data_IF_132633185821
#
_entry.id   IF_132633185821
#
_cell.length_a   1.000
_cell.length_b   1.000
_cell.length_c   1.000
_cell.angle_alpha   90.00
_cell.angle_beta   90.00
_cell.angle_gamma   90.00
#
_symmetry.space_group_name_H-M   'P 1'
#
loop_
_entity.id
_entity.type
_entity.pdbx_description
1 polymer ?
#
# COMPACT_ATOMS: atom_id res chain seq x y z
N UNK A 1 -9.96 -4.78 14.86
CA UNK A 1 -9.95 -5.85 14.12
C UNK A 1 -10.14 -5.31 12.40
N UNK A 2 -8.84 -6.08 11.42
CA UNK A 2 -8.84 -5.61 9.95
C UNK A 2 -9.97 -6.18 9.56
N UNK A 3 -11.19 -5.50 8.63
CA UNK A 3 -12.13 -6.29 7.57
C UNK A 3 -11.82 -5.72 6.02
N UNK A 4 -12.45 -6.41 5.10
CA UNK A 4 -13.04 -5.87 4.32
C UNK A 4 -13.80 -4.92 3.93
N UNK A 5 -13.04 -3.64 3.21
CA UNK A 5 -13.86 -2.43 2.85
C UNK A 5 -15.33 -2.98 2.65
N UNK A 6 -16.66 -2.40 3.09
CA UNK A 6 -17.75 -2.37 1.85
C UNK A 6 -18.05 -0.95 1.23
N UNK A 7 -19.43 -1.09 0.27
CA UNK A 7 -19.67 0.47 -0.23
C UNK A 7 -20.04 1.23 0.54
N UNK A 8 -20.80 0.96 1.77
CA UNK A 8 -21.97 1.61 2.54
C UNK A 8 -20.49 2.55 3.49
N UNK A 9 -19.08 1.62 3.96
CA UNK A 9 -17.94 2.53 4.58
C UNK A 9 -17.20 3.62 3.40
N UNK A 10 -18.04 3.81 2.34
CA UNK A 10 -17.31 4.74 1.27
C UNK A 10 -16.94 6.43 1.86
N UNK A 11 -17.50 6.78 2.44
CA UNK A 11 -17.22 8.17 3.11
C UNK A 11 -16.45 8.27 4.03
N UNK A 12 -16.36 6.97 5.16
CA UNK A 12 -15.13 6.73 6.04
C UNK A 12 -13.97 6.65 5.28
N UNK A 13 -13.62 5.45 4.41
CA UNK A 13 -12.50 5.39 3.80
C UNK A 13 -12.14 6.73 3.04
N UNK A 14 -13.27 7.25 2.41
CA UNK A 14 -12.72 8.82 1.85
C UNK A 14 -11.73 9.79 2.56
N UNK A 15 -12.36 9.77 4.24
CA UNK A 15 -11.97 10.58 5.16
C UNK A 15 -10.71 10.29 5.39
N UNK A 16 -10.61 8.68 5.65
CA UNK A 16 -9.22 8.46 5.54
C UNK A 16 -8.09 8.75 4.82
N UNK A 17 -8.10 8.63 3.47
CA UNK A 17 -7.46 8.84 2.27
C UNK A 17 -7.29 10.57 2.36
N UNK A 18 -7.85 11.16 2.43
CA UNK A 18 -7.89 13.20 2.59
C UNK A 18 -7.24 13.20 3.56
N UNK A 19 -7.21 12.46 4.58
CA UNK A 19 -6.08 12.87 6.05
C UNK A 19 -4.94 12.31 5.66
N UNK A 20 -5.22 11.43 4.92
CA UNK A 20 -3.37 10.53 4.67
C UNK A 20 -2.60 11.51 3.35
N UNK A 21 -3.76 12.19 1.98
CA UNK A 21 -3.21 13.28 1.35
C UNK A 21 -2.61 14.20 1.86
N UNK A 22 -3.67 15.11 3.41
CA UNK A 22 -2.99 16.03 3.47
C UNK A 22 -1.78 15.95 4.68
N UNK A 23 -1.55 14.96 5.05
CA UNK A 23 -0.22 14.54 5.61
C UNK A 23 0.82 14.41 5.05
N UNK A 24 1.12 13.44 3.29
CA UNK A 24 1.73 13.80 2.49
C UNK A 24 1.97 15.35 1.84
N UNK A 25 1.01 16.03 1.76
CA UNK A 25 1.34 17.34 1.40
C UNK A 25 2.45 18.15 2.51
N UNK A 26 1.58 18.58 3.54
CA UNK A 26 2.47 18.77 5.18
C UNK A 26 4.09 18.54 5.11
N UNK A 27 4.26 17.05 5.14
CA UNK A 27 5.11 16.23 5.30
C UNK A 27 6.21 16.18 3.55
N UNK A 28 6.11 16.74 3.11
CA UNK A 28 6.78 17.43 1.74
C UNK A 28 7.15 16.27 0.62
N UNK A 29 5.61 15.11 0.95
CA UNK A 29 5.50 14.83 -0.49
C UNK A 29 4.41 14.87 -1.03
N UNK A 30 4.22 15.78 -1.57
CA UNK A 30 2.68 16.32 -2.33
C UNK A 30 2.50 16.20 -3.47
N UNK A 31 3.60 15.35 -4.13
CA UNK A 31 3.46 14.60 -5.08
C UNK A 31 2.81 12.95 -5.48
N UNK A 32 2.85 12.17 -4.85
CA UNK A 32 2.64 10.67 -4.46
C UNK A 32 1.14 10.67 -5.16
N UNK A 33 0.24 11.45 -4.21
CA UNK A 33 -0.85 11.17 -4.47
C UNK A 33 -1.98 12.64 -4.93
N UNK A 34 -1.60 13.36 -4.74
CA UNK A 34 -2.06 15.12 -5.44
C UNK A 34 -2.99 15.06 -4.01
N UNK A 35 -4.02 15.64 -4.84
CA UNK A 35 -5.04 16.32 -4.14
C UNK A 35 -6.25 15.44 -4.39
N UNK A 36 -6.26 14.39 -5.05
CA UNK A 36 -7.59 13.58 -4.94
C UNK A 36 -7.33 11.82 -5.49
N UNK A 37 -6.26 11.56 -5.17
CA UNK A 37 -6.00 10.17 -5.82
C UNK A 37 -5.70 9.53 -4.18
N UNK A 38 -6.27 8.48 -3.84
CA UNK A 38 -7.08 7.80 -4.83
C UNK A 38 -8.99 7.76 -4.86
N UNK A 39 -9.33 8.15 -6.04
CA UNK A 39 -10.64 9.17 -5.90
C UNK A 39 -12.20 7.85 -6.05
N UNK A 40 -12.87 7.95 -5.52
CA UNK A 40 -14.03 7.34 -5.66
C UNK A 40 -13.96 5.94 -6.52
N UNK A 41 -13.84 6.66 -7.27
CA UNK A 41 -13.77 5.03 -8.51
C UNK A 41 -13.03 4.26 -8.07
N UNK A 42 -11.79 5.05 -7.79
CA UNK A 42 -10.82 3.74 -7.49
C UNK A 42 -11.09 2.76 -6.27
N UNK A 43 -12.18 3.40 -5.25
CA UNK A 43 -12.13 2.79 -4.08
C UNK A 43 -13.08 2.07 -4.10
N UNK A 44 -14.01 2.31 -4.72
CA UNK A 44 -15.34 1.31 -5.03
C UNK A 44 -14.87 -0.07 -5.84
N UNK A 45 -13.84 0.34 -7.10
CA UNK A 45 -13.55 -0.94 -7.66
C UNK A 45 -12.77 -2.19 -6.78
N UNK A 46 -11.69 -0.99 -5.76
CA UNK A 46 -11.07 -2.01 -4.88
C UNK A 46 -11.97 -2.84 -4.23
N UNK A 47 -13.29 -2.23 -3.66
CA UNK A 47 -13.87 -3.00 -2.51
C UNK A 47 -14.46 -3.87 -3.74
N UNK A 48 -15.51 -3.60 -4.56
CA UNK A 48 -15.93 -4.68 -5.59
C UNK A 48 -14.95 -6.11 -5.69
N UNK A 49 -13.76 -5.50 -6.18
CA UNK A 49 -12.36 -6.77 -6.20
C UNK A 49 -12.65 -7.44 -4.93
N UNK A 50 -13.29 -6.81 -3.75
CA UNK A 50 -12.61 -7.18 -2.30
C UNK A 50 -11.22 -7.51 -1.82
N UNK A 51 -10.43 -6.01 -2.60
CA UNK A 51 -8.93 -6.21 -1.94
C UNK A 51 -8.79 -5.04 -0.89
N UNK A 52 -9.60 -4.19 -0.99
CA UNK A 52 -9.41 -2.93 -0.11
C UNK A 52 -9.67 -3.20 1.34
N UNK A 53 -9.34 -3.00 2.35
CA UNK A 53 -9.32 -3.61 3.89
C UNK A 53 -9.01 -2.00 4.77
N UNK A 54 -9.78 -2.16 5.98
CA UNK A 54 -9.52 -1.29 6.96
C UNK A 54 -9.98 -1.95 8.10
N UNK A 55 -9.69 -1.19 9.24
CA UNK A 55 -10.29 -1.80 10.67
C UNK A 55 -11.83 -1.26 10.94
N UNK A 56 -11.87 -1.63 12.02
CA UNK A 56 -13.24 -1.61 12.59
C UNK A 56 -13.34 -0.08 12.99
N UNK A 57 -12.51 0.55 13.52
CA UNK A 57 -12.47 2.25 13.96
C UNK A 57 -12.22 2.89 12.86
N UNK A 58 -12.24 2.36 11.85
CA UNK A 58 -11.67 2.93 10.63
C UNK A 58 -10.65 4.15 10.60
N UNK A 59 -9.51 3.76 11.01
CA UNK A 59 -8.14 4.68 11.49
C UNK A 59 -7.41 4.39 10.38
N UNK A 60 -7.43 3.40 9.30
CA UNK A 60 -6.54 3.05 8.51
C UNK A 60 -7.22 2.25 7.44
N UNK A 61 -6.37 2.46 6.25
CA UNK A 61 -6.74 1.13 5.31
C UNK A 61 -5.91 1.32 4.32
N UNK A 62 -6.26 0.11 3.37
CA UNK A 62 -4.47 -0.52 2.37
C UNK A 62 -5.55 -1.37 1.77
N UNK A 63 -5.06 -1.70 0.38
CA UNK A 63 -5.10 -2.21 -0.64
C UNK A 63 -4.27 -3.63 -0.50
N UNK A 64 -4.19 -5.23 -0.24
CA UNK A 64 -4.22 -6.06 -0.68
C UNK A 64 -4.49 -6.81 -1.61
N UNK A 65 -3.44 -7.10 -2.43
CA UNK A 65 -4.31 -8.20 -3.62
C UNK A 65 -3.08 -8.91 -4.43
N UNK A 66 -3.06 -9.41 -5.76
CA UNK A 66 -2.92 -10.21 -6.63
C UNK A 66 -1.32 -9.79 -7.28
N UNK A 67 -0.73 -9.82 -8.31
CA UNK A 67 0.66 -9.31 -8.53
C UNK A 67 0.06 -8.47 -9.50
N UNK A 68 0.61 -6.90 -9.67
CA UNK A 68 0.81 -5.92 -10.06
C UNK A 68 1.49 -5.86 -11.63
N UNK A 69 0.59 -5.77 -12.05
CA UNK A 69 0.88 -5.64 -14.50
C UNK A 69 1.84 -4.81 -14.08
N UNK A 70 1.93 -3.70 -13.24
CA UNK A 70 3.25 -2.68 -13.63
C UNK A 70 4.35 -3.10 -13.15
N UNK A 71 4.31 -4.07 -12.77
CA UNK A 71 5.95 -4.16 -12.00
C UNK A 71 6.83 -5.36 -12.89
N UNK A 72 6.00 -5.50 -13.73
CA UNK A 72 7.19 -6.75 -14.63
C UNK A 72 7.82 -5.81 -15.29
N UNK A 73 7.84 -4.59 -15.60
CA UNK A 73 8.59 -3.40 -16.01
C UNK A 73 9.27 -2.57 -15.44
N UNK A 74 10.07 -3.32 -14.13
CA UNK A 74 10.94 -2.95 -13.13
C UNK A 74 12.31 -2.47 -13.50
N UNK A 75 12.79 -1.17 -13.54
CA UNK A 75 14.03 -0.77 -14.03
C UNK A 75 15.10 -0.20 -13.15
N UNK A 76 16.30 -0.15 -13.55
CA UNK A 76 17.38 0.46 -12.34
C UNK A 76 17.33 -0.37 -11.30
N UNK A 77 17.53 -1.78 -11.60
CA UNK A 77 17.25 -2.75 -10.79
C UNK A 77 16.72 -4.31 -11.29
N UNK A 78 16.11 -4.84 -9.81
CA UNK A 78 15.75 -6.14 -10.25
C UNK A 78 14.89 -6.39 -9.16
N UNK A 79 13.60 -7.17 -9.21
CA UNK A 79 12.98 -8.09 -8.21
C UNK A 79 14.17 -8.79 -7.94
N UNK A 80 13.93 -9.55 -6.35
CA UNK A 80 14.71 -10.50 -5.88
C UNK A 80 14.66 -11.61 -6.09
N UNK A 81 13.42 -12.13 -7.00
CA UNK A 81 13.03 -13.27 -7.18
C UNK A 81 11.86 -13.18 -8.34
N UNK A 82 11.46 -14.64 -8.88
CA UNK A 82 10.56 -14.22 -9.87
C UNK A 82 9.41 -15.08 -9.43
N UNK A 83 9.01 -15.20 -7.86
CA UNK A 83 7.77 -15.97 -7.21
C UNK A 83 6.38 -15.47 -7.21
N UNK A 84 5.59 -15.76 -7.21
CA UNK A 84 4.14 -15.10 -7.08
C UNK A 84 4.49 -14.54 -5.88
N UNK A 85 3.72 -13.44 -5.72
CA UNK A 85 3.94 -12.38 -4.64
C UNK A 85 2.43 -11.89 -4.21
N UNK A 86 2.27 -11.28 -3.35
CA UNK A 86 0.76 -10.25 -3.16
C UNK A 86 1.62 -8.61 -3.13
N UNK A 87 0.79 -8.12 -3.01
CA UNK A 87 1.14 -6.60 -3.35
C UNK A 87 0.02 -5.50 -2.60
N UNK A 88 0.98 -4.78 -2.18
CA UNK A 88 0.51 -3.43 -1.28
C UNK A 88 0.08 -2.51 -1.75
N UNK A 89 -1.18 -1.85 -1.61
CA UNK A 89 -1.15 -0.73 -2.52
C UNK A 89 -2.22 0.45 -1.30
N UNK A 90 -1.67 1.61 -1.54
CA UNK A 90 -3.06 2.71 -1.12
C UNK A 90 -2.85 2.33 0.30
N UNK A 91 -1.67 2.40 1.17
CA UNK A 91 -1.61 2.36 2.66
C UNK A 91 -1.98 3.68 2.71
N UNK A 92 -3.14 3.94 3.92
CA UNK A 92 -3.34 5.23 4.40
C UNK A 92 -3.88 5.08 5.61
N UNK A 93 -3.23 6.23 6.64
CA UNK A 93 -3.51 6.10 8.12
C UNK A 93 -4.23 8.00 8.35
N UNK A 94 -5.08 7.64 9.68
CA UNK A 94 -5.58 9.22 9.70
C UNK A 94 -4.84 9.50 10.93
N UNK A 95 -4.22 9.28 11.59
CA UNK A 95 -3.22 9.84 12.11
C UNK A 95 -3.73 9.48 13.70
N UNK A 96 -5.20 8.84 14.12
CA UNK A 96 -5.91 8.56 15.50
C UNK A 96 -4.44 7.24 15.71
N UNK A 97 -4.07 6.29 15.22
CA UNK A 97 -3.16 5.36 15.52
C UNK A 97 -2.14 5.52 15.34
N UNK A 98 -0.91 4.94 16.24
CA UNK A 98 0.41 4.60 15.72
C UNK A 98 0.73 3.34 15.38
N UNK A 99 1.83 3.10 14.24
CA UNK A 99 2.25 1.79 13.87
C UNK A 99 1.37 1.34 12.62
N UNK A 100 0.77 2.11 12.05
CA UNK A 100 -0.25 1.74 10.94
C UNK A 100 0.23 0.58 10.03
N UNK A 101 1.57 0.51 9.34
CA UNK A 101 2.15 -0.29 8.53
C UNK A 101 2.32 -1.35 9.50
N UNK A 102 3.10 -1.65 10.71
CA UNK A 102 3.27 -2.75 11.26
C UNK A 102 1.94 -3.79 11.43
N UNK A 103 0.91 -2.81 11.35
CA UNK A 103 -0.67 -3.52 11.64
C UNK A 103 -0.84 -3.90 9.62
N UNK A 104 -0.81 -3.14 9.25
CA UNK A 104 -0.75 -3.96 7.59
C UNK A 104 0.17 -4.99 7.41
N UNK A 105 1.31 -5.09 7.54
CA UNK A 105 2.13 -5.89 7.23
C UNK A 105 1.99 -7.21 7.86
N UNK A 106 1.76 -6.93 9.24
CA UNK A 106 1.60 -8.38 10.14
C UNK A 106 -0.36 -9.00 9.18
N UNK A 107 -1.03 -8.52 8.85
CA UNK A 107 -1.95 -8.69 8.37
C UNK A 107 -1.83 -9.42 7.12
N UNK A 108 -0.96 -8.65 6.17
CA UNK A 108 -0.61 -9.55 4.97
C UNK A 108 0.50 -10.51 5.33
N UNK A 109 1.72 -10.97 6.21
CA UNK A 109 1.90 -11.77 6.22
C UNK A 109 0.83 -13.29 6.89
N UNK A 110 0.15 -13.02 7.22
CA UNK A 110 -0.57 -13.85 7.65
C UNK A 110 -1.60 -13.94 5.93
N UNK A 111 -2.25 -13.40 5.37
CA UNK A 111 -2.61 -13.88 4.22
C UNK A 111 -1.90 -13.85 3.10
N UNK A 112 -0.52 -13.84 3.17
CA UNK A 112 0.47 -14.45 2.03
C UNK A 112 0.56 -15.38 2.71
N UNK A 113 0.98 -16.18 4.10
CA UNK A 113 0.47 -17.61 4.11
C UNK A 113 -0.06 -18.15 3.43
N UNK A 114 -1.51 -17.98 4.11
CA UNK A 114 -2.53 -18.58 3.68
C UNK A 114 -2.71 -18.79 1.97
N UNK A 115 -2.32 -18.10 1.27
CA UNK A 115 -2.25 -18.40 0.16
C UNK A 115 -0.91 -18.87 -0.20
N UNK A 116 0.36 -19.59 0.45
CA UNK A 116 1.21 -20.52 0.20
C UNK A 116 2.48 -19.43 -0.47
N UNK A 117 2.34 -18.35 -0.23
CA UNK A 117 3.43 -17.33 -1.19
C UNK A 117 3.88 -17.41 0.37
N UNK A 118 5.50 -16.31 -0.49
CA UNK A 118 6.61 -16.78 0.59
C UNK A 118 6.94 -14.49 0.48
N UNK A 119 6.07 -13.86 -0.72
CA UNK A 119 6.85 -12.48 -1.42
C UNK A 119 5.64 -11.79 -0.76
N UNK A 120 6.10 -10.51 -0.69
CA UNK A 120 5.06 -9.16 -0.89
C UNK A 120 5.87 -8.09 -1.67
N UNK A 121 5.41 -7.05 -2.41
CA UNK A 121 6.12 -6.15 -3.17
C UNK A 121 5.10 -5.35 -2.96
N UNK A 122 5.83 -3.92 -2.57
CA UNK A 122 4.90 -2.62 -3.00
C UNK A 122 5.49 -1.64 -3.56
N UNK A 123 5.48 -0.14 -3.48
CA UNK A 123 6.06 0.96 -4.09
C UNK A 123 5.62 2.12 -3.59
N UNK A 124 6.57 2.98 -3.13
CA UNK A 124 6.53 4.18 -2.67
C UNK A 124 6.84 5.27 -3.72
N UNK A 125 6.65 6.61 -3.35
CA UNK A 125 7.23 7.88 -3.97
C UNK A 125 8.95 8.37 -3.29
N UNK A 126 9.68 8.76 -3.78
CA UNK A 126 11.00 8.93 -3.78
C UNK A 126 10.63 10.28 -1.97
N UNK A 127 9.43 10.90 -2.28
CA UNK A 127 9.43 12.18 -0.97
C UNK A 127 8.73 11.41 -0.03
N UNK A 128 8.35 10.27 0.06
CA UNK A 128 8.00 9.48 1.33
C UNK A 128 8.67 9.16 1.82
N UNK A 129 9.36 9.37 2.85
CA UNK A 129 10.47 9.67 3.57
C UNK A 129 10.05 8.07 4.77
N UNK A 130 9.01 8.57 5.27
CA UNK A 130 7.76 7.78 6.20
C UNK A 130 7.64 6.53 6.20
N UNK A 131 7.22 6.22 4.54
CA UNK A 131 7.20 5.00 4.28
C UNK A 131 8.41 4.32 4.12
N UNK A 132 9.44 5.01 3.19
CA UNK A 132 10.73 4.39 3.23
C UNK A 132 11.13 3.57 4.95
N UNK A 133 11.12 4.77 5.29
CA UNK A 133 11.52 3.85 6.92
C UNK A 133 10.94 2.83 7.31
N UNK A 134 9.47 3.07 7.09
CA UNK A 134 8.66 1.84 7.70
C UNK A 134 9.02 0.43 6.83
N UNK A 135 9.25 0.70 5.56
CA UNK A 135 9.49 -0.53 5.02
C UNK A 135 11.10 -0.98 5.04
N UNK A 136 11.98 0.14 5.26
CA UNK A 136 13.13 -0.51 5.84
C UNK A 136 13.25 -1.71 7.44
N UNK A 137 12.27 -0.92 8.18
CA UNK A 137 12.23 -1.11 9.17
C UNK A 137 11.78 -2.98 9.58
N UNK A 138 10.70 -3.39 8.65
CA UNK A 138 9.92 -4.47 8.50
C UNK A 138 10.48 -5.09 7.33
N UNK A 139 12.04 -4.96 7.06
CA UNK A 139 12.91 -5.97 6.15
C UNK A 139 12.37 -5.73 4.84
N UNK A 140 12.40 -4.67 4.07
CA UNK A 140 11.69 -4.59 2.89
C UNK A 140 13.11 -4.43 2.48
N UNK A 141 13.54 -5.04 0.90
CA UNK A 141 14.54 -4.26 0.55
C UNK A 141 14.29 -3.34 -0.96
N UNK A 142 15.16 -2.38 -0.66
CA UNK A 142 15.13 -1.75 -2.50
C UNK A 142 15.42 -2.23 -3.50
N UNK A 143 14.73 -2.43 -4.52
CA UNK A 143 14.81 -3.43 -5.82
C UNK A 143 15.15 -2.68 -6.67
N UNK A 144 14.23 -1.46 -7.52
CA UNK A 144 14.81 -0.47 -8.04
C UNK A 144 13.36 0.41 -8.57
N UNK A 145 13.31 0.63 -9.76
CA UNK A 145 11.89 1.69 -10.06
C UNK A 145 11.35 1.31 -11.07
N UNK A 146 9.60 1.50 -10.56
CA UNK A 146 8.35 0.75 -11.26
C UNK A 146 7.40 2.22 -12.28
N UNK A 147 6.98 2.22 -12.90
CA UNK A 147 6.42 3.23 -13.24
C UNK A 147 4.76 3.08 -13.48
N UNK A 148 4.01 3.75 -12.56
CA UNK A 148 2.49 3.13 -12.31
C UNK A 148 1.77 4.64 -13.02
N UNK A 149 0.66 4.25 -12.86
CA UNK A 149 -0.30 5.47 -13.63
C UNK A 149 0.02 7.08 -13.12
N UNK A 150 0.27 6.95 -11.90
CA UNK A 150 0.54 7.85 -11.30
C UNK A 150 2.09 8.99 -11.39
N UNK A 151 3.14 7.97 -11.77
CA UNK A 151 4.38 8.58 -12.49
C UNK A 151 5.52 7.10 -11.74
N UNK A 152 6.64 7.79 -11.58
CA UNK A 152 7.10 6.87 -10.92
C UNK A 152 7.68 6.41 -9.53
N UNK A 153 7.90 5.13 -9.27
CA UNK A 153 8.31 5.01 -7.88
C UNK A 153 9.10 4.17 -7.67
N UNK A 154 9.90 3.80 -5.95
CA UNK A 154 10.77 2.65 -5.79
C UNK A 154 9.94 1.79 -5.50
N UNK A 155 10.37 0.86 -5.94
CA UNK A 155 9.84 -0.85 -5.57
C UNK A 155 10.62 -1.45 -5.05
N UNK A 156 10.11 -2.09 -3.87
CA UNK A 156 10.38 -2.89 -2.35
C UNK A 156 9.98 -4.17 -2.67
N UNK A 157 10.55 -5.21 -1.99
CA UNK A 157 10.22 -6.54 -1.53
C UNK A 157 10.86 -6.65 -0.61
N UNK A 158 9.50 -7.69 0.10
CA UNK A 158 10.11 -8.84 1.23
C UNK A 158 9.71 -10.00 1.17
N UNK A 159 10.68 -10.54 1.55
CA UNK A 159 11.14 -12.44 1.39
C UNK A 159 11.02 -13.10 2.64
N UNK A 160 9.90 -13.81 2.62
CA UNK A 160 9.80 -14.73 4.04
C UNK A 160 10.61 -15.30 3.74
N UNK A 161 11.72 -15.82 5.29
CA UNK A 161 11.99 -16.62 5.33
C UNK A 161 11.59 -18.07 5.81
#
# INVERSE_FOLDING_TARGET
MIKKAEVKDLQKLNGIYEAARQYMRENGNPDQWGTNYPCEDILLNDMEKGVLYTDEGFNFAFVLMGEEEAYRDIYEGSWLNEEAYLTLHRVAGNGRVRGVFSKVFEFSIIKMREAGLSNIRIDTHEKNLTMQKALARQGFVRCGLVRLREGERIAYQYVAK
#
